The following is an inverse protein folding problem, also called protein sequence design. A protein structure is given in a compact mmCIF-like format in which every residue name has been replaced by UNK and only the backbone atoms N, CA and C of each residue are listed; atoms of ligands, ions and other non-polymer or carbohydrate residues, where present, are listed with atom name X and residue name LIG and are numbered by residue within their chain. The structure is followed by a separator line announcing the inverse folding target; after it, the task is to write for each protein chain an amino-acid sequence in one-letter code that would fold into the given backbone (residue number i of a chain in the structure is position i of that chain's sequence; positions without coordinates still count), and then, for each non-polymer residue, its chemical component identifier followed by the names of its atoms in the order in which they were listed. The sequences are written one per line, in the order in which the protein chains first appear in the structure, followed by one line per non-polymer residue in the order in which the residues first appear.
data_IF_938079555937
#
_entry.id   IF_938079555937
#
_cell.length_a   1.000
_cell.length_b   1.000
_cell.length_c   1.000
_cell.angle_alpha   90.00
_cell.angle_beta   90.00
_cell.angle_gamma   90.00
#
_symmetry.space_group_name_H-M   'P 1'
#
loop_
_entity.id
_entity.type
_entity.pdbx_description
1 polymer ?
#
# COMPACT_ATOMS: atom_id res chain seq x y z
N UNK A 1 -18.76 -8.77 4.72
CA UNK A 1 -17.18 -8.71 5.47
C UNK A 1 -16.27 -7.97 5.32
N UNK A 2 -15.47 -7.39 5.51
CA UNK A 2 -14.57 -6.87 4.84
C UNK A 2 -13.41 -7.43 4.09
N UNK A 3 -12.76 -7.01 3.30
CA UNK A 3 -11.49 -7.56 3.12
C UNK A 3 -10.14 -6.76 3.84
N UNK A 4 -9.52 -7.31 4.37
CA UNK A 4 -7.99 -7.00 4.30
C UNK A 4 -6.76 -7.26 3.51
N UNK A 5 -6.26 -6.47 3.19
CA UNK A 5 -5.56 -6.03 2.10
C UNK A 5 -4.13 -5.47 3.01
N UNK A 6 -3.37 -6.80 3.06
CA UNK A 6 -1.36 -6.54 3.29
C UNK A 6 -0.38 -6.25 1.95
N UNK A 7 -0.35 -5.30 1.93
CA UNK A 7 0.68 -5.21 0.66
C UNK A 7 2.75 -4.77 1.11
N UNK A 8 3.15 -5.56 0.40
CA UNK A 8 4.72 -5.29 0.73
C UNK A 8 5.08 -4.32 -0.38
N UNK A 9 5.49 -3.19 0.34
CA UNK A 9 5.61 -1.94 -0.35
C UNK A 9 7.08 -1.87 -0.55
N UNK A 10 8.05 -1.75 -2.11
CA UNK A 10 9.53 -1.55 -1.95
C UNK A 10 9.66 -0.51 -2.02
N UNK A 11 10.03 0.04 -0.76
CA UNK A 11 10.82 1.66 -0.18
C UNK A 11 11.09 2.29 -1.24
N UNK A 12 12.17 1.65 -2.52
CA UNK A 12 13.04 2.24 -3.33
C UNK A 12 12.30 2.95 -4.06
N UNK A 13 11.06 1.75 -4.43
CA UNK A 13 9.92 2.44 -5.92
C UNK A 13 8.97 3.24 -5.32
N UNK A 14 8.80 3.08 -3.69
CA UNK A 14 7.96 4.45 -3.42
C UNK A 14 8.18 5.88 -3.46
N UNK A 15 9.33 5.95 -2.49
CA UNK A 15 9.79 7.14 -2.70
C UNK A 15 10.74 7.79 -4.10
N UNK A 16 10.65 6.84 -5.05
CA UNK A 16 11.38 7.14 -6.25
C UNK A 16 9.66 8.34 -6.97
N UNK A 17 8.71 7.27 -7.08
CA UNK A 17 7.57 8.01 -7.25
C UNK A 17 6.91 8.89 -6.35
N UNK A 18 7.42 9.24 -4.91
CA UNK A 18 6.61 10.20 -4.03
C UNK A 18 7.45 11.53 -4.43
N UNK A 19 8.88 11.27 -4.81
CA UNK A 19 9.90 12.89 -5.56
C UNK A 19 9.56 13.12 -6.52
N UNK A 20 8.29 12.94 -7.02
CA UNK A 20 8.15 13.15 -8.47
C UNK A 20 7.09 14.23 -8.03
N UNK A 21 6.57 15.68 -9.38
CA UNK A 21 5.54 16.72 -9.51
C UNK A 21 4.42 15.42 -9.58
N UNK A 22 3.52 16.01 -9.20
CA UNK A 22 2.23 15.10 -9.30
C UNK A 22 1.69 15.41 -10.76
N UNK A 23 2.25 16.34 -11.61
CA UNK A 23 2.27 16.29 -13.39
C UNK A 23 2.61 15.54 -13.58
N UNK A 24 4.50 15.28 -13.67
CA UNK A 24 5.05 14.39 -13.68
C UNK A 24 4.30 12.52 -13.65
N UNK A 25 3.58 12.75 -12.35
CA UNK A 25 3.05 10.96 -12.05
C UNK A 25 1.91 10.73 -13.54
N UNK A 26 0.74 11.99 -14.01
CA UNK A 26 -0.17 11.91 -14.32
C UNK A 26 0.63 11.71 -15.60
N UNK A 27 1.44 12.58 -16.51
CA UNK A 27 2.05 12.73 -17.87
C UNK A 27 2.45 11.22 -17.93
N UNK A 28 3.34 10.60 -16.91
CA UNK A 28 3.64 9.18 -16.81
C UNK A 28 2.51 7.83 -17.07
N UNK A 29 1.44 8.40 -16.01
CA UNK A 29 0.94 6.91 -15.84
C UNK A 29 -0.28 6.89 -17.41
N UNK A 30 -0.50 8.16 -18.06
CA UNK A 30 -0.64 8.48 -19.30
C UNK A 30 -0.35 8.23 -20.39
N UNK A 31 0.48 8.21 -20.36
CA UNK A 31 1.81 7.39 -21.47
C UNK A 31 2.40 6.02 -21.07
N UNK A 32 2.00 5.53 -19.88
CA UNK A 32 2.71 4.67 -19.38
C UNK A 32 3.87 4.23 -19.25
N UNK A 33 4.65 5.37 -19.20
CA UNK A 33 5.93 5.45 -18.56
C UNK A 33 6.37 4.91 -17.74
N UNK A 34 5.60 5.20 -16.55
CA UNK A 34 6.56 4.62 -15.25
C UNK A 34 5.78 3.09 -15.04
N UNK A 35 5.33 2.58 -15.54
CA UNK A 35 5.72 0.61 -15.85
C UNK A 35 7.19 0.30 -15.23
N UNK A 36 8.18 0.77 -15.69
CA UNK A 36 9.44 0.48 -15.31
C UNK A 36 9.38 0.92 -13.46
N UNK A 37 9.21 1.70 -13.44
CA UNK A 37 8.98 2.38 -11.92
C UNK A 37 8.78 1.17 -10.89
N UNK A 38 8.15 0.36 -11.02
CA UNK A 38 7.20 -0.53 -10.64
C UNK A 38 7.96 -1.88 -10.35
N UNK A 39 7.76 -2.06 -8.83
CA UNK A 39 8.72 -3.28 -9.15
C UNK A 39 8.49 -4.50 -9.29
N UNK A 40 9.80 -5.14 -9.77
CA UNK A 40 9.62 -6.10 -10.13
C UNK A 40 8.90 -7.57 -9.92
N UNK A 41 7.67 -8.46 -10.26
CA UNK A 41 7.05 -9.23 -9.62
C UNK A 41 7.63 -10.25 -9.33
N UNK A 42 7.52 -10.87 -7.75
CA UNK A 42 8.57 -11.55 -6.91
C UNK A 42 7.69 -13.04 -7.27
N UNK A 43 6.60 -13.12 -7.91
CA UNK A 43 5.93 -14.81 -7.23
C UNK A 43 5.12 -14.67 -6.00
N UNK A 44 4.60 -13.23 -5.58
CA UNK A 44 4.17 -12.95 -4.55
C UNK A 44 2.46 -13.40 -5.29
N UNK A 45 1.42 -14.43 -4.40
CA UNK A 45 0.63 -14.28 -4.73
C UNK A 45 -0.77 -13.36 -5.84
N UNK A 46 -1.07 -12.55 -5.43
CA UNK A 46 -1.54 -11.30 -6.03
C UNK A 46 -0.78 -10.05 -6.14
N UNK A 47 -1.12 -8.96 -7.17
CA UNK A 47 -0.86 -7.69 -7.23
C UNK A 47 -2.21 -7.14 -8.44
N UNK A 48 -2.13 -5.94 -8.31
CA UNK A 48 -3.40 -5.04 -8.87
C UNK A 48 -2.39 -4.84 -10.21
N UNK A 49 -3.48 -4.97 -11.20
CA UNK A 49 -2.62 -4.64 -12.92
C UNK A 49 -1.99 -3.17 -12.99
N UNK A 50 -1.39 -3.12 -13.65
CA UNK A 50 -0.80 -1.67 -14.23
C UNK A 50 -1.49 -0.75 -14.30
N UNK A 51 -2.29 -1.55 -15.66
CA UNK A 51 -3.88 -0.78 -16.44
C UNK A 51 -4.91 -0.29 -14.89
N UNK A 52 -5.14 -0.80 -13.97
CA UNK A 52 -6.32 -0.84 -13.40
C UNK A 52 -5.77 0.42 -12.21
N UNK A 53 -4.34 0.87 -12.09
CA UNK A 53 -3.87 1.95 -10.80
C UNK A 53 -3.73 3.08 -11.82
N UNK A 54 -3.48 2.74 -13.19
CA UNK A 54 -2.97 4.13 -13.78
C UNK A 54 -4.64 4.47 -14.06
N UNK A 55 -6.07 3.22 -14.30
CA UNK A 55 -7.50 4.11 -14.31
C UNK A 55 -7.44 4.75 -13.35
N UNK A 56 -7.52 4.31 -11.76
CA UNK A 56 -7.66 4.70 -10.68
C UNK A 56 -7.13 6.08 -10.14
N UNK A 57 -5.72 5.93 -10.58
CA UNK A 57 -5.05 7.79 -10.61
C UNK A 57 -5.83 8.43 -11.59
N UNK A 58 -6.04 8.16 -12.44
CA UNK A 58 -6.74 9.21 -13.78
C UNK A 58 -7.61 9.37 -13.08
N UNK A 59 -8.53 8.53 -12.95
CA UNK A 59 -9.98 8.72 -11.86
C UNK A 59 -9.62 9.87 -10.90
N UNK A 60 -8.82 9.67 -9.55
CA UNK A 60 -8.64 10.22 -8.51
C UNK A 60 -8.19 11.39 -9.33
N UNK A 61 -7.67 12.31 -10.67
CA UNK A 61 -7.51 13.65 -10.96
C UNK A 61 -8.56 14.14 -11.70
N UNK A 62 -9.79 13.45 -11.98
CA UNK A 62 -10.81 13.88 -12.39
C UNK A 62 -11.18 14.38 -10.99
N UNK A 63 -11.71 14.14 -10.23
CA UNK A 63 -12.14 14.08 -8.85
C UNK A 63 -11.32 15.16 -7.85
N UNK A 64 -10.32 15.42 -8.01
CA UNK A 64 -9.13 16.48 -6.96
C UNK A 64 -9.81 17.52 -7.36
N UNK A 65 -9.74 17.87 -7.73
CA UNK A 65 -9.98 19.39 -8.36
C UNK A 65 -8.80 20.50 -8.95
N UNK A 66 -8.66 21.31 -7.96
CA UNK A 66 -7.10 22.41 -8.47
C UNK A 66 -5.92 21.61 -7.84
N UNK A 67 -5.05 21.23 -8.84
CA UNK A 67 -3.85 20.90 -8.35
C UNK A 67 -2.70 21.45 -9.05
N UNK A 68 -1.22 21.64 -8.58
CA UNK A 68 -0.26 22.24 -9.26
C UNK A 68 0.34 21.60 -9.52
N UNK A 69 0.41 20.79 -10.82
CA UNK A 69 1.36 19.99 -11.48
C UNK A 69 2.78 19.92 -11.17
N UNK A 70 3.17 21.06 -10.55
CA UNK A 70 4.80 21.01 -10.55
C UNK A 70 4.88 20.77 -9.08
N UNK A 71 4.24 20.46 -8.53
CA UNK A 71 4.63 20.46 -6.84
C UNK A 71 4.36 19.13 -6.41
N UNK A 72 5.20 18.22 -5.87
CA UNK A 72 5.00 17.22 -5.38
C UNK A 72 3.49 16.69 -4.53
N UNK A 73 2.93 15.65 -4.14
CA UNK A 73 2.05 15.28 -3.55
C UNK A 73 1.85 15.73 -1.71
N UNK A 74 3.20 15.94 -1.33
CA UNK A 74 2.93 16.42 -0.24
C UNK A 74 2.78 18.14 0.13
N UNK A 75 3.07 18.85 -0.81
CA UNK A 75 2.70 20.41 -1.28
C UNK A 75 1.73 20.70 -2.01
N UNK A 76 0.87 19.44 -2.25
CA UNK A 76 -0.57 19.94 -2.79
C UNK A 76 -1.35 21.05 -1.68
N UNK A 77 -2.12 22.14 -2.31
CA UNK A 77 -2.85 22.41 -1.38
C UNK A 77 -4.42 22.12 -1.53
N UNK A 78 -4.75 20.53 -1.19
CA UNK A 78 -5.98 19.89 -1.33
C UNK A 78 -6.18 19.15 -0.06
N UNK A 79 -7.09 18.70 -0.16
CA UNK A 79 -7.90 17.80 1.70
C UNK A 79 -6.95 16.59 2.14
N UNK A 80 -6.61 16.25 2.99
CA UNK A 80 -5.51 15.00 3.81
C UNK A 80 -6.48 13.95 3.05
N UNK A 81 -7.64 13.66 2.97
CA UNK A 81 -8.35 12.74 2.61
C UNK A 81 -7.86 12.56 0.90
N UNK A 82 -7.92 13.36 0.17
CA UNK A 82 -7.87 13.15 -0.70
C UNK A 82 -6.01 13.24 -0.96
N UNK A 83 -5.08 13.48 -0.45
CA UNK A 83 -3.86 13.13 -0.47
C UNK A 83 -3.58 11.96 -0.55
N UNK A 84 -4.00 11.33 1.19
CA UNK A 84 -4.35 9.70 1.32
C UNK A 84 -4.86 8.87 -0.23
N UNK A 85 -5.51 9.18 -0.33
CA UNK A 85 -5.97 8.31 -1.75
C UNK A 85 -4.96 8.27 -2.46
N UNK A 86 -4.22 9.19 -3.23
CA UNK A 86 -3.59 8.80 -3.99
C UNK A 86 -1.83 8.12 -3.61
N UNK A 87 -1.71 8.65 -2.03
CA UNK A 87 -1.11 8.19 -1.29
C UNK A 87 -0.79 6.98 -1.10
N UNK A 88 -2.36 6.33 -0.85
CA UNK A 88 -2.16 4.82 -0.90
C UNK A 88 -2.34 4.10 -2.76
N UNK A 89 -2.42 4.60 -3.70
CA UNK A 89 -2.80 4.34 -4.88
C UNK A 89 -1.52 4.11 -4.99
N UNK A 90 -0.65 5.46 -4.69
CA UNK A 90 1.12 4.72 -4.81
C UNK A 90 1.80 4.34 -4.19
N UNK A 91 1.34 3.76 -2.99
CA UNK A 91 1.52 2.13 -1.98
C UNK A 91 0.97 1.13 -3.40
N UNK A 92 -0.02 0.63 -3.33
CA UNK A 92 0.01 -0.27 -4.63
C UNK A 92 0.74 -0.20 -6.06
N UNK A 93 1.06 1.12 -6.17
CA UNK A 93 1.67 0.96 -7.66
C UNK A 93 3.13 0.22 -7.01
N UNK A 94 3.86 1.03 -5.68
CA UNK A 94 5.28 0.65 -5.32
C UNK A 94 5.15 -0.71 -4.66
N UNK A 95 4.03 -1.20 -4.74
CA UNK A 95 3.62 -3.10 -4.41
C UNK A 95 4.10 -4.16 -4.90
N UNK A 96 5.32 -5.21 -4.20
CA UNK A 96 5.88 -6.62 -4.73
C UNK A 96 4.56 -7.40 -4.76
N UNK A 97 3.75 -7.18 -3.78
CA UNK A 97 2.68 -8.16 -3.95
C UNK A 97 1.92 -7.58 -2.87
N UNK A 98 0.37 -8.18 -3.02
CA UNK A 98 -0.37 -8.25 -1.84
C UNK A 98 -0.95 -9.83 -1.30
N UNK A 99 -1.53 -9.65 0.31
CA UNK A 99 -2.04 -11.02 0.51
C UNK A 99 -3.63 -10.44 1.07
N UNK A 100 -4.15 -10.89 0.96
CA UNK A 100 -5.98 -10.61 1.23
C UNK A 100 -6.29 -11.74 1.69
N UNK A 101 -7.23 -11.25 2.65
CA UNK A 101 -8.43 -12.27 3.82
C UNK A 101 -9.24 -11.48 4.35
N UNK A 102 -10.02 -12.09 4.65
CA UNK A 102 -11.54 -11.72 5.49
C UNK A 102 -11.10 -11.03 7.34
N UNK A 103 -11.49 -9.88 7.14
CA UNK A 103 -10.89 -9.50 8.70
C UNK A 103 -11.02 -10.62 9.59
N UNK A 104 -11.99 -11.67 10.01
CA UNK A 104 -12.25 -12.42 11.01
C UNK A 104 -10.95 -13.38 10.69
N UNK A 105 -9.99 -13.62 9.75
CA UNK A 105 -9.28 -14.17 9.84
C UNK A 105 -7.66 -14.03 10.38
N UNK A 106 -7.89 -12.76 10.70
CA UNK A 106 -6.40 -12.05 11.13
C UNK A 106 -6.44 -12.81 12.23
N UNK A 107 -7.31 -13.27 13.31
CA UNK A 107 -7.25 -13.50 14.82
C UNK A 107 -6.53 -15.35 14.33
N UNK A 108 -6.25 -15.11 12.99
CA UNK A 108 -5.77 -17.26 12.92
C UNK A 108 -3.93 -16.58 12.74
N UNK A 109 -4.12 -15.22 12.00
CA UNK A 109 -3.02 -15.14 11.50
C UNK A 109 -2.14 -13.91 11.93
N UNK A 110 -2.87 -13.12 13.12
CA UNK A 110 -2.20 -12.25 13.23
C UNK A 110 -2.18 -12.16 14.87
N UNK A 111 -3.02 -12.34 15.25
CA UNK A 111 -3.67 -12.79 16.80
C UNK A 111 -2.18 -13.67 17.30
N UNK A 112 -2.22 -14.72 17.06
CA UNK A 112 -1.15 -15.56 18.00
C UNK A 112 0.75 -15.25 18.04
N UNK A 113 0.87 -14.13 16.97
CA UNK A 113 2.17 -13.23 16.96
C UNK A 113 2.06 -12.39 18.04
N UNK A 114 1.05 -11.98 18.94
CA UNK A 114 0.83 -10.67 19.61
C UNK A 114 0.78 -11.01 20.78
N UNK A 115 1.39 -10.17 21.97
CA UNK A 115 1.54 -11.19 22.84
C UNK A 115 -0.06 -10.23 23.79
N UNK A 116 -0.21 -9.38 23.19
CA UNK A 116 -1.50 -8.49 23.57
C UNK A 116 -3.05 -9.14 22.98
N UNK A 117 -3.89 -9.97 23.76
CA UNK A 117 -4.85 -10.40 22.82
C UNK A 117 -5.64 -9.50 22.57
N UNK A 118 -6.55 -10.66 21.61
CA UNK A 118 -7.08 -9.14 20.50
C UNK A 118 -8.75 -9.61 20.88
N UNK A 119 -9.53 -8.40 21.47
CA UNK A 119 -10.62 -8.40 21.72
C UNK A 119 -11.84 -8.35 20.56
N UNK A 120 -11.05 -7.83 19.42
CA UNK A 120 -12.44 -7.32 18.20
C UNK A 120 -12.35 -7.40 16.79
N UNK A 121 -12.58 -7.29 15.89
CA UNK A 121 -11.89 -7.10 14.62
C UNK A 121 -11.56 -5.36 14.27
N UNK A 122 -12.17 -4.16 15.33
CA UNK A 122 -11.92 -3.29 15.12
C UNK A 122 -10.34 -2.88 15.96
N UNK A 123 -9.75 -3.77 16.40
CA UNK A 123 -8.53 -3.83 17.07
C UNK A 123 -7.48 -3.77 16.29
N UNK A 124 -7.75 -4.34 14.55
CA UNK A 124 -6.87 -4.84 13.71
C UNK A 124 -7.28 -2.88 13.07
N UNK A 125 -7.72 -2.26 13.41
CA UNK A 125 -7.31 -1.16 12.91
C UNK A 125 -6.60 -0.03 14.02
N UNK A 126 -6.04 -0.15 15.15
CA UNK A 126 -4.71 0.49 15.81
C UNK A 126 -3.43 -0.07 15.15
N UNK A 127 -3.06 1.34 14.83
CA UNK A 127 -1.21 0.91 14.31
C UNK A 127 -0.50 0.37 15.30
N UNK A 128 -1.05 0.69 16.58
CA UNK A 128 -0.09 -0.48 17.60
C UNK A 128 0.02 -2.28 17.37
N UNK A 129 -1.23 -2.22 16.93
CA UNK A 129 -0.74 -3.78 16.63
C UNK A 129 -0.24 -4.24 15.79
N UNK A 130 -0.10 -3.68 14.42
CA UNK A 130 0.76 -3.88 13.87
C UNK A 130 2.18 -3.85 13.65
N UNK A 131 2.34 -2.78 14.67
CA UNK A 131 4.17 -2.37 15.22
C UNK A 131 4.43 -3.83 15.97
N UNK A 132 2.96 -4.18 16.94
CA UNK A 132 3.83 -5.36 17.52
C UNK A 132 3.56 -6.70 16.76
N UNK A 133 2.87 -6.92 16.00
CA UNK A 133 2.78 -7.91 15.15
C UNK A 133 4.21 -8.12 14.22
N UNK A 134 4.84 -6.85 13.79
CA UNK A 134 5.75 -6.83 12.65
C UNK A 134 7.15 -7.00 13.73
N UNK A 135 7.27 -6.52 15.16
CA UNK A 135 8.48 -6.94 16.03
C UNK A 135 8.23 -8.16 16.25
N UNK A 136 7.43 -8.92 16.14
CA UNK A 136 7.02 -10.33 16.78
C UNK A 136 7.94 -11.34 15.05
N UNK A 137 7.17 -10.78 14.43
CA UNK A 137 7.47 -11.71 13.12
C UNK A 137 9.41 -11.41 12.76
N UNK A 138 9.69 -9.93 13.07
CA UNK A 138 11.36 -9.69 13.18
C UNK A 138 12.09 -10.06 13.84
N UNK A 139 10.97 -10.96 15.43
CA UNK A 139 12.53 -12.24 16.04
C UNK A 139 12.25 -13.37 15.74
N UNK A 140 11.51 -13.70 14.72
CA UNK A 140 11.24 -15.25 14.24
C UNK A 140 12.83 -15.27 13.21
N UNK A 141 13.54 -17.02 13.45
CA UNK A 141 14.42 -17.37 12.11
C UNK A 141 13.48 -17.75 10.92
N UNK A 142 14.16 -17.57 9.98
CA UNK A 142 13.70 -17.58 8.70
C UNK A 142 12.96 -18.78 8.22
N UNK A 143 13.51 -20.42 8.89
CA UNK A 143 13.37 -21.40 9.44
C UNK A 143 11.82 -21.68 9.78
N UNK A 144 11.78 -21.16 11.08
CA UNK A 144 10.03 -21.19 11.82
C UNK A 144 9.21 -21.01 10.69
N UNK A 145 9.18 -19.65 10.31
CA UNK A 145 7.94 -19.27 9.24
C UNK A 145 7.75 -19.99 8.21
N UNK A 146 8.66 -20.69 7.27
CA UNK A 146 7.98 -22.03 6.35
C UNK A 146 7.97 -23.23 6.59
N UNK A 147 7.79 -23.27 7.81
CA UNK A 147 7.28 -24.64 8.57
C UNK A 147 5.50 -24.64 9.12
N UNK A 148 5.33 -23.38 9.15
CA UNK A 148 3.72 -22.88 10.01
C UNK A 148 2.75 -22.83 8.91
#
# INVERSE_FOLDING_TARGET
MPDVILSLIDPKSLDSILSMSVGSIIDGMEKMSLRETRPGYQGLPSRQFDVDLEGEIMEWLDNVGEINPDFILEKQDIPIEKKTELLLLLCHWSSLGEWRCWDARLFLYVEPSLDSGVRSTESFLMPSVWEEFKNSLSSLDRATFIES
#
